data_IF_787261872761
#
_entry.id   IF_787261872761
#
_cell.length_a   1.000
_cell.length_b   1.000
_cell.length_c   1.000
_cell.angle_alpha   90.00
_cell.angle_beta   90.00
_cell.angle_gamma   90.00
#
_symmetry.space_group_name_H-M   'P 1'
#
loop_
_entity.id
_entity.type
_entity.pdbx_description
1 polymer ?
#
# COMPACT_ATOMS: atom_id res chain seq x y z
N UNK A 1 -2.14 -41.68 -14.50
CA UNK A 1 -1.81 -42.06 -15.54
C UNK A 1 -1.02 -41.25 -16.75
N UNK A 2 -0.09 -42.24 -17.27
CA UNK A 2 1.20 -41.30 -17.78
C UNK A 2 1.01 -40.02 -18.66
N UNK A 3 2.05 -38.85 -18.21
CA UNK A 3 2.57 -38.75 -18.89
C UNK A 3 2.33 -37.76 -20.56
N UNK A 4 2.07 -36.68 -20.95
CA UNK A 4 2.65 -36.34 -22.65
C UNK A 4 3.36 -35.86 -22.41
N UNK A 5 4.47 -36.14 -23.93
CA UNK A 5 5.52 -36.08 -23.87
C UNK A 5 5.27 -34.60 -24.64
N UNK A 6 6.39 -33.37 -24.30
CA UNK A 6 6.30 -32.36 -24.40
C UNK A 6 6.39 -31.64 -26.43
N UNK A 7 5.54 -30.83 -26.60
CA UNK A 7 5.90 -30.54 -28.11
C UNK A 7 4.17 -30.89 -28.95
N UNK A 8 2.87 -30.94 -27.92
CA UNK A 8 2.05 -30.60 -29.21
C UNK A 8 0.50 -30.88 -28.26
N UNK A 9 1.06 -29.15 -27.99
CA UNK A 9 -0.67 -28.50 -27.51
C UNK A 9 -1.07 -27.06 -28.76
N UNK A 10 -1.87 -27.36 -29.16
CA UNK A 10 -2.81 -26.14 -30.06
C UNK A 10 -3.95 -25.84 -29.21
N UNK A 11 -4.08 -24.74 -29.67
CA UNK A 11 -5.59 -24.16 -28.03
C UNK A 11 -6.93 -24.80 -28.11
N UNK A 12 -6.94 -25.71 -28.62
CA UNK A 12 -8.49 -26.30 -29.26
C UNK A 12 -8.87 -27.64 -28.96
N UNK A 13 -7.91 -28.15 -27.80
CA UNK A 13 -8.35 -29.07 -26.95
C UNK A 13 -9.19 -30.53 -27.28
N UNK A 14 -8.39 -31.10 -28.25
CA UNK A 14 -8.37 -32.49 -28.98
C UNK A 14 -7.16 -33.32 -29.66
N UNK A 15 -6.88 -34.72 -29.02
CA UNK A 15 -5.73 -35.07 -29.55
C UNK A 15 -6.25 -36.42 -30.56
N UNK A 16 -5.33 -36.48 -31.44
CA UNK A 16 -5.41 -37.51 -32.49
C UNK A 16 -4.09 -38.51 -32.58
N UNK A 17 -4.99 -39.74 -32.90
CA UNK A 17 -3.89 -40.85 -33.22
C UNK A 17 -4.26 -40.94 -34.39
N UNK A 18 -2.59 -41.26 -35.45
CA UNK A 18 -2.41 -41.53 -36.84
C UNK A 18 -1.25 -43.05 -36.11
N UNK A 19 -1.94 -44.09 -36.78
CA UNK A 19 -1.80 -45.36 -36.95
C UNK A 19 -1.10 -45.70 -37.85
N UNK A 20 0.63 -45.91 -38.61
CA UNK A 20 0.87 -46.25 -39.79
C UNK A 20 1.66 -47.92 -39.08
N UNK A 21 1.27 -48.82 -40.06
CA UNK A 21 2.02 -49.91 -40.69
C UNK A 21 1.02 -51.33 -40.49
N UNK A 22 1.33 -52.64 -41.34
CA UNK A 22 1.45 -52.75 -42.38
C UNK A 22 1.08 -53.36 -43.39
N UNK A 23 1.37 -53.68 -44.89
CA UNK A 23 0.91 -54.53 -45.93
C UNK A 23 0.24 -55.98 -45.64
N UNK A 24 -0.31 -56.02 -46.96
CA UNK A 24 -0.19 -57.58 -47.48
C UNK A 24 -1.26 -57.76 -48.94
N UNK A 25 -0.44 -58.25 -49.91
CA UNK A 25 -1.08 -59.09 -51.25
C UNK A 25 -2.87 -59.76 -51.21
N UNK A 26 -3.50 -59.34 -51.89
CA UNK A 26 -4.90 -59.96 -51.97
C UNK A 26 -4.77 -61.38 -51.90
N UNK A 27 -5.96 -61.92 -52.45
CA UNK A 27 -6.14 -62.76 -53.71
C UNK A 27 -7.82 -62.09 -54.38
N UNK A 28 -8.11 -62.14 -55.47
CA UNK A 28 -9.19 -62.27 -56.67
C UNK A 28 -10.23 -63.38 -56.03
N UNK A 29 -11.71 -63.41 -55.91
CA UNK A 29 -12.52 -64.58 -56.49
C UNK A 29 -13.98 -63.93 -55.96
N UNK A 30 -14.78 -63.40 -57.46
CA UNK A 30 -16.11 -64.25 -57.35
C UNK A 30 -17.16 -64.14 -56.59
N UNK A 31 -18.48 -63.23 -56.99
CA UNK A 31 -20.16 -63.10 -57.42
C UNK A 31 -20.67 -63.90 -56.24
N UNK A 32 -22.07 -63.26 -55.79
CA UNK A 32 -22.69 -62.88 -56.70
C UNK A 32 -23.59 -61.70 -55.74
N UNK A 33 -24.78 -60.62 -56.36
CA UNK A 33 -25.45 -59.99 -56.06
C UNK A 33 -24.97 -58.28 -56.22
N UNK A 34 -24.92 -57.55 -57.35
CA UNK A 34 -25.45 -57.31 -58.04
C UNK A 34 -25.48 -55.75 -57.89
N UNK A 35 -24.40 -54.79 -57.69
CA UNK A 35 -23.80 -53.35 -58.45
C UNK A 35 -22.27 -53.35 -58.63
N UNK A 36 -22.44 -53.26 -60.00
CA UNK A 36 -21.04 -53.26 -60.78
C UNK A 36 -20.94 -51.82 -60.86
N UNK A 37 -19.42 -51.95 -60.15
CA UNK A 37 -18.15 -50.18 -60.44
C UNK A 37 -18.26 -50.24 -61.89
N UNK A 38 -18.68 -49.05 -62.26
CA UNK A 38 -18.66 -48.92 -63.81
C UNK A 38 -17.35 -47.64 -63.81
N UNK A 39 -17.05 -47.56 -65.20
CA UNK A 39 -15.88 -46.62 -65.34
C UNK A 39 -16.41 -45.49 -66.36
N UNK A 40 -17.54 -45.82 -67.31
CA UNK A 40 -18.07 -45.12 -67.82
C UNK A 40 -19.81 -45.17 -68.32
N UNK A 41 -20.46 -44.21 -68.35
CA UNK A 41 -21.93 -44.31 -68.35
C UNK A 41 -22.20 -45.96 -69.17
N UNK A 42 -21.77 -45.59 -70.56
CA UNK A 42 -22.26 -46.43 -71.06
C UNK A 42 -22.11 -48.18 -70.70
N UNK A 43 -21.52 -48.34 -69.71
CA UNK A 43 -21.53 -49.76 -68.91
C UNK A 43 -22.68 -49.69 -67.39
N UNK A 44 -23.78 -48.73 -67.97
CA UNK A 44 -24.67 -48.77 -66.80
C UNK A 44 -25.76 -49.00 -67.63
N UNK A 45 -26.96 -49.17 -66.81
CA UNK A 45 -28.34 -49.51 -68.02
C UNK A 45 -28.92 -48.22 -68.12
N UNK A 46 -29.44 -47.94 -69.02
CA UNK A 46 -30.26 -47.16 -69.38
C UNK A 46 -31.32 -46.16 -68.60
N UNK A 47 -30.57 -44.82 -68.79
CA UNK A 47 -31.22 -43.93 -67.64
C UNK A 47 -30.19 -43.94 -66.61
N UNK A 48 -29.28 -44.69 -66.31
CA UNK A 48 -28.43 -44.27 -65.34
C UNK A 48 -26.91 -43.73 -65.88
N UNK A 49 -26.29 -42.54 -64.94
CA UNK A 49 -24.83 -42.13 -65.15
C UNK A 49 -24.38 -42.95 -64.25
N UNK A 50 -22.90 -43.12 -64.40
CA UNK A 50 -21.90 -43.43 -63.96
C UNK A 50 -21.05 -42.42 -63.57
N UNK A 51 -21.16 -42.50 -61.79
CA UNK A 51 -20.00 -41.90 -61.10
C UNK A 51 -18.77 -41.56 -60.66
N UNK A 52 -17.97 -40.87 -61.50
CA UNK A 52 -16.68 -40.96 -61.54
C UNK A 52 -15.87 -41.15 -59.56
N UNK A 53 -16.76 -41.38 -58.71
CA UNK A 53 -15.75 -40.82 -57.86
C UNK A 53 -15.75 -42.25 -57.11
N UNK A 54 -16.68 -43.12 -57.23
CA UNK A 54 -17.04 -44.32 -56.23
C UNK A 54 -17.67 -45.76 -57.74
N UNK A 55 -17.58 -45.24 -58.79
CA UNK A 55 -17.98 -46.07 -59.73
C UNK A 55 -19.36 -46.49 -59.67
N UNK A 56 -20.23 -46.04 -59.06
CA UNK A 56 -21.48 -46.24 -59.11
C UNK A 56 -22.45 -46.05 -60.25
N UNK A 57 -23.98 -46.61 -60.66
CA UNK A 57 -24.55 -46.47 -61.95
C UNK A 57 -25.83 -45.96 -61.10
N UNK A 58 -26.41 -44.47 -60.89
CA UNK A 58 -27.24 -43.75 -60.45
C UNK A 58 -28.33 -43.39 -61.54
N UNK A 59 -29.58 -43.26 -61.02
CA UNK A 59 -30.76 -43.03 -62.21
C UNK A 59 -30.38 -41.48 -62.28
N UNK A 60 -30.68 -40.56 -62.98
CA UNK A 60 -30.64 -39.13 -63.70
C UNK A 60 -31.51 -38.94 -63.36
N UNK A 61 -31.84 -37.69 -62.25
CA UNK A 61 -33.04 -37.22 -61.28
C UNK A 61 -33.80 -36.42 -62.08
N UNK A 62 -33.58 -35.57 -63.53
CA UNK A 62 -33.96 -34.75 -64.31
C UNK A 62 -34.34 -35.35 -65.86
N UNK A 63 -35.90 -35.57 -66.36
CA UNK A 63 -35.73 -35.40 -67.78
C UNK A 63 -35.02 -34.80 -68.77
N UNK A 64 -33.68 -35.33 -69.42
CA UNK A 64 -32.94 -34.98 -70.64
C UNK A 64 -34.09 -34.67 -71.93
N UNK A 65 -33.75 -32.97 -72.15
CA UNK A 65 -34.63 -32.63 -73.37
C UNK A 65 -33.46 -32.62 -74.31
N UNK A 66 -33.79 -32.97 -76.01
CA UNK A 66 -33.41 -32.45 -76.84
C UNK A 66 -34.02 -30.84 -77.74
N UNK A 67 -35.05 -30.84 -77.51
CA UNK A 67 -36.03 -29.95 -78.07
C UNK A 67 -37.18 -29.29 -76.82
N UNK A 68 -37.10 -28.20 -76.97
CA UNK A 68 -38.49 -27.10 -75.95
C UNK A 68 -39.82 -28.25 -76.01
N UNK A 69 -40.34 -28.88 -76.93
CA UNK A 69 -41.45 -29.56 -76.56
C UNK A 69 -41.20 -31.01 -75.41
N UNK A 70 -40.07 -31.31 -75.24
CA UNK A 70 -39.51 -32.41 -74.57
C UNK A 70 -39.64 -31.82 -72.92
N UNK A 71 -39.61 -30.55 -72.76
CA UNK A 71 -39.66 -29.90 -71.47
C UNK A 71 -41.11 -29.47 -70.91
N UNK A 72 -42.03 -30.24 -70.22
CA UNK A 72 -43.23 -29.93 -68.99
C UNK A 72 -43.53 -31.17 -68.13
N UNK A 73 -43.09 -29.85 -67.03
CA UNK A 73 -44.63 -30.03 -66.12
C UNK A 73 -45.20 -28.73 -65.63
N UNK A 74 -43.94 -27.86 -65.73
CA UNK A 74 -45.01 -26.63 -64.36
C UNK A 74 -44.17 -25.36 -65.35
N UNK A 75 -45.06 -24.92 -66.25
CA UNK A 75 -45.01 -22.92 -66.49
C UNK A 75 -43.34 -23.01 -67.59
N UNK A 76 -43.64 -22.87 -69.15
CA UNK A 76 -42.93 -22.33 -69.46
C UNK A 76 -41.65 -22.17 -70.22
N UNK A 77 -40.90 -23.36 -69.15
CA UNK A 77 -39.44 -23.78 -69.71
C UNK A 77 -38.69 -24.12 -70.82
N UNK A 78 -37.65 -23.61 -71.42
CA UNK A 78 -37.21 -23.99 -72.60
C UNK A 78 -35.79 -24.75 -72.67
N UNK A 79 -35.89 -25.79 -73.54
CA UNK A 79 -34.39 -26.50 -73.58
C UNK A 79 -32.69 -25.42 -73.67
N UNK A 80 -32.29 -25.46 -72.74
CA UNK A 80 -30.97 -25.04 -72.43
C UNK A 80 -29.85 -26.03 -73.48
N UNK A 81 -28.85 -25.58 -73.97
CA UNK A 81 -28.06 -26.41 -74.64
C UNK A 81 -26.35 -25.90 -73.63
N UNK A 82 -25.58 -26.54 -72.83
CA UNK A 82 -24.54 -25.61 -72.51
C UNK A 82 -23.00 -26.76 -73.64
N UNK A 83 -22.28 -25.85 -74.26
CA UNK A 83 -21.25 -26.73 -74.55
C UNK A 83 -21.06 -27.81 -74.29
N UNK A 84 -20.87 -28.36 -72.83
CA UNK A 84 -19.84 -29.33 -72.62
C UNK A 84 -20.91 -30.35 -71.81
N UNK A 85 -22.31 -30.45 -72.12
CA UNK A 85 -22.89 -31.22 -71.42
C UNK A 85 -24.09 -31.76 -72.57
N UNK A 86 -23.89 -32.71 -73.51
CA UNK A 86 -24.54 -33.78 -74.64
C UNK A 86 -26.02 -33.69 -74.80
N UNK A 87 -26.50 -33.57 -73.67
CA UNK A 87 -28.05 -33.65 -72.86
C UNK A 87 -28.25 -32.48 -72.53
N UNK A 88 -29.56 -31.22 -72.95
CA UNK A 88 -30.19 -30.32 -72.85
C UNK A 88 -31.15 -30.58 -71.53
N UNK A 89 -30.83 -29.10 -70.65
CA UNK A 89 -32.02 -29.31 -69.47
C UNK A 89 -32.88 -28.06 -69.97
N UNK A 90 -34.44 -28.55 -68.82
CA UNK A 90 -35.19 -27.55 -69.00
C UNK A 90 -35.17 -26.27 -68.11
N UNK A 91 -34.91 -25.16 -68.82
CA UNK A 91 -34.91 -24.08 -67.64
C UNK A 91 -35.72 -22.85 -67.93
N UNK A 92 -36.65 -21.81 -67.17
CA UNK A 92 -37.49 -21.15 -67.42
C UNK A 92 -37.63 -19.69 -67.85
N UNK A 93 -38.80 -18.55 -68.08
CA UNK A 93 -38.66 -18.18 -69.33
C UNK A 93 -37.99 -16.22 -68.42
N UNK A 94 -37.58 -15.82 -69.62
CA UNK A 94 -37.01 -14.06 -69.59
C UNK A 94 -37.97 -12.95 -68.42
N UNK A 95 -36.79 -12.04 -67.95
CA UNK A 95 -37.38 -11.03 -67.10
C UNK A 95 -38.31 -10.40 -66.98
N UNK A 96 -38.85 -10.04 -66.01
CA UNK A 96 -39.97 -8.09 -65.81
C UNK A 96 -39.07 -7.58 -66.49
N UNK A 97 -38.25 -7.21 -66.62
CA UNK A 97 -37.55 -5.61 -66.57
C UNK A 97 -35.99 -5.49 -66.95
N UNK A 98 -35.74 -4.95 -67.85
CA UNK A 98 -33.97 -5.00 -68.22
C UNK A 98 -33.29 -4.11 -67.17
N UNK A 99 -34.20 -2.82 -67.14
CA UNK A 99 -33.23 -1.45 -66.52
C UNK A 99 -34.43 -1.02 -65.37
N UNK A 100 -34.37 0.09 -64.91
CA UNK A 100 -34.81 0.56 -63.57
C UNK A 100 -36.06 1.66 -63.92
N UNK A 101 -35.60 2.62 -65.67
CA UNK A 101 -36.80 2.71 -66.26
C UNK A 101 -38.34 1.89 -66.75
N UNK A 102 -37.70 0.49 -66.64
CA UNK A 102 -38.92 -0.33 -67.35
C UNK A 102 -39.99 -0.45 -65.58
N UNK A 103 -39.67 -0.43 -64.44
CA UNK A 103 -39.97 -0.02 -62.98
C UNK A 103 -41.06 1.36 -62.64
N UNK A 104 -41.80 0.72 -61.99
CA UNK A 104 -42.42 1.93 -61.49
C UNK A 104 -41.78 2.87 -60.62
N UNK A 105 -41.73 4.51 -60.44
CA UNK A 105 -40.82 5.44 -59.73
C UNK A 105 -40.58 4.33 -58.28
N UNK A 106 -41.39 3.99 -57.71
CA UNK A 106 -41.25 3.65 -56.43
C UNK A 106 -40.05 2.29 -56.21
N UNK A 107 -39.82 1.55 -57.34
CA UNK A 107 -39.33 0.45 -57.46
C UNK A 107 -37.82 0.32 -58.33
N UNK A 108 -37.19 -0.55 -58.47
CA UNK A 108 -36.15 -1.01 -58.66
C UNK A 108 -35.73 -1.86 -59.78
N UNK A 109 -35.30 -2.37 -60.86
CA UNK A 109 -34.99 -4.11 -61.32
C UNK A 109 -33.84 -4.49 -60.71
N UNK A 110 -34.11 -5.38 -60.40
CA UNK A 110 -33.28 -6.26 -59.83
C UNK A 110 -33.30 -8.09 -60.12
N UNK A 111 -32.21 -8.20 -60.86
CA UNK A 111 -32.38 -9.55 -61.55
C UNK A 111 -33.34 -9.94 -62.44
N UNK A 112 -33.91 -8.94 -63.14
CA UNK A 112 -34.82 -8.69 -64.28
C UNK A 112 -36.51 -8.69 -63.08
N UNK A 113 -36.58 -8.48 -61.86
CA UNK A 113 -37.69 -8.37 -61.47
C UNK A 113 -37.76 -7.10 -60.85
N UNK A 114 -38.89 -5.94 -60.64
CA UNK A 114 -39.13 -4.80 -60.11
C UNK A 114 -39.34 -5.37 -58.87
N UNK A 115 -38.59 -4.55 -57.84
CA UNK A 115 -38.53 -4.59 -56.60
C UNK A 115 -38.87 -3.41 -55.99
N UNK A 116 -39.36 -2.92 -54.92
CA UNK A 116 -39.50 -1.62 -54.16
C UNK A 116 -38.37 -0.84 -53.33
N UNK A 117 -37.72 0.50 -53.67
CA UNK A 117 -36.69 0.50 -53.56
C UNK A 117 -36.62 0.51 -52.09
N UNK A 118 -35.52 -0.14 -51.45
CA UNK A 118 -35.05 -0.21 -49.71
C UNK A 118 -35.35 0.47 -48.95
N UNK A 119 -36.34 0.66 -47.88
CA UNK A 119 -36.22 2.22 -46.75
C UNK A 119 -35.28 2.75 -46.32
N UNK A 120 -35.50 4.06 -45.59
CA UNK A 120 -34.76 5.44 -45.81
C UNK A 120 -33.58 4.89 -45.03
N UNK A 121 -32.54 5.39 -45.15
CA UNK A 121 -31.51 4.82 -44.69
C UNK A 121 -30.18 6.30 -44.49
N UNK A 122 -30.01 5.58 -43.35
CA UNK A 122 -28.50 5.96 -43.21
C UNK A 122 -27.87 6.73 -43.26
N UNK A 123 -27.44 7.67 -43.16
CA UNK A 123 -26.09 8.11 -44.24
C UNK A 123 -26.03 9.05 -45.57
N UNK A 124 -27.35 8.90 -45.85
CA UNK A 124 -27.91 10.05 -47.04
C UNK A 124 -27.87 11.43 -46.97
N UNK A 125 -27.44 12.16 -45.80
CA UNK A 125 -27.48 13.81 -45.77
C UNK A 125 -28.56 14.45 -45.19
N UNK A 126 -29.99 13.26 -44.78
CA UNK A 126 -31.42 14.06 -44.72
C UNK A 126 -31.81 12.98 -44.11
N UNK A 127 -31.87 13.89 -42.46
CA UNK A 127 -33.14 13.04 -41.54
C UNK A 127 -34.22 12.73 -42.01
N UNK A 128 -34.52 11.61 -42.29
CA UNK A 128 -35.78 10.84 -42.81
C UNK A 128 -36.76 10.39 -41.43
N UNK A 129 -38.20 10.24 -42.21
CA UNK A 129 -38.88 9.90 -40.84
C UNK A 129 -38.53 8.14 -40.20
N UNK A 130 -38.18 8.50 -38.74
CA UNK A 130 -37.77 7.19 -38.43
C UNK A 130 -36.17 7.27 -38.04
N UNK A 131 -35.39 8.33 -38.62
CA UNK A 131 -33.99 8.88 -38.13
C UNK A 131 -34.12 9.50 -37.10
N UNK A 132 -33.10 9.17 -35.90
CA UNK A 132 -32.91 10.30 -34.97
C UNK A 132 -31.68 10.95 -35.27
N UNK A 133 -30.77 10.97 -36.42
CA UNK A 133 -29.73 11.80 -36.82
C UNK A 133 -29.57 11.13 -38.47
N UNK A 134 -28.89 12.02 -38.93
CA UNK A 134 -28.03 11.61 -40.81
C UNK A 134 -26.49 12.84 -40.28
N UNK A 135 -25.52 12.05 -41.03
CA UNK A 135 -24.36 12.91 -40.38
C UNK A 135 -23.78 12.96 -42.25
N UNK A 136 -24.64 12.56 -43.64
CA UNK A 136 -24.33 12.16 -44.51
C UNK A 136 -23.21 10.94 -45.14
N UNK A 137 -22.93 10.03 -44.37
CA UNK A 137 -22.11 8.61 -44.33
C UNK A 137 -22.35 7.86 -43.00
N UNK A 138 -21.90 6.75 -43.58
CA UNK A 138 -22.74 5.19 -42.94
C UNK A 138 -21.41 4.58 -41.74
N UNK A 139 -20.53 5.68 -41.58
CA UNK A 139 -19.26 5.60 -40.29
C UNK A 139 -19.91 5.62 -38.85
N UNK A 140 -19.19 5.28 -37.84
CA UNK A 140 -19.31 4.80 -36.50
C UNK A 140 -18.66 5.51 -35.85
N UNK A 141 -18.88 6.88 -35.02
CA UNK A 141 -17.97 7.47 -34.28
C UNK A 141 -18.02 8.81 -35.14
N UNK A 142 -18.79 9.65 -35.75
CA UNK A 142 -18.48 11.00 -36.56
C UNK A 142 -20.02 11.66 -36.45
N UNK A 143 -20.72 11.23 -35.35
CA UNK A 143 -22.57 12.05 -35.04
C UNK A 143 -23.31 11.44 -35.57
N UNK A 144 -23.24 10.35 -36.33
CA UNK A 144 -24.09 9.47 -36.33
C UNK A 144 -23.96 8.47 -36.97
N UNK A 145 -24.87 7.52 -35.79
CA UNK A 145 -24.44 5.84 -36.56
C UNK A 145 -25.07 5.28 -37.53
N UNK A 146 -24.88 4.36 -38.01
CA UNK A 146 -25.20 3.05 -39.42
C UNK A 146 -26.87 2.92 -39.08
N UNK A 147 -26.93 3.14 -38.11
CA UNK A 147 -28.54 3.12 -37.53
C UNK A 147 -29.32 3.84 -37.19
N UNK A 148 -28.81 5.19 -37.45
CA UNK A 148 -29.43 6.88 -37.36
C UNK A 148 -30.10 6.49 -36.32
N UNK A 149 -28.62 6.44 -35.07
CA UNK A 149 -28.88 6.94 -33.36
C UNK A 149 -27.98 7.60 -33.71
N UNK A 150 -27.86 9.46 -32.64
CA UNK A 150 -27.11 9.73 -32.34
C UNK A 150 -25.83 9.09 -31.29
N UNK A 151 -24.81 9.43 -32.17
CA UNK A 151 -23.79 8.88 -31.17
C UNK A 151 -23.05 10.01 -30.21
N UNK A 152 -22.43 10.11 -29.26
CA UNK A 152 -21.84 10.70 -28.24
C UNK A 152 -20.28 10.69 -29.05
N UNK A 153 -19.62 12.14 -29.51
CA UNK A 153 -18.35 12.72 -29.93
C UNK A 153 -17.58 12.57 -28.93
N UNK A 154 -16.72 11.65 -28.41
CA UNK A 154 -16.03 12.20 -27.41
C UNK A 154 -14.84 13.26 -28.30
N UNK A 155 -14.23 13.96 -27.26
CA UNK A 155 -13.45 15.37 -27.82
C UNK A 155 -14.02 16.52 -28.02
N UNK A 156 -15.32 16.72 -28.24
CA UNK A 156 -15.67 17.68 -29.24
C UNK A 156 -16.16 19.32 -28.52
N UNK A 157 -16.00 19.48 -27.16
CA UNK A 157 -16.29 19.93 -25.98
C UNK A 157 -17.78 20.24 -25.64
N UNK A 158 -18.55 19.09 -25.47
CA UNK A 158 -20.22 19.05 -25.24
C UNK A 158 -20.13 18.12 -24.67
N UNK A 159 -20.60 17.40 -23.20
CA UNK A 159 -20.87 16.30 -22.59
C UNK A 159 -22.01 15.64 -22.93
N UNK A 160 -22.27 14.84 -24.03
CA UNK A 160 -23.32 14.63 -24.96
C UNK A 160 -24.04 12.61 -24.17
N UNK A 161 -25.42 12.61 -24.31
CA UNK A 161 -25.78 12.02 -23.47
C UNK A 161 -25.25 9.88 -24.12
N UNK A 162 -24.45 9.80 -23.40
CA UNK A 162 -23.58 8.49 -23.62
C UNK A 162 -22.12 8.77 -22.96
N UNK A 163 -21.72 10.11 -22.87
CA UNK A 163 -20.74 10.68 -22.06
C UNK A 163 -20.35 10.84 -20.38
N UNK A 164 -19.54 10.81 -20.06
CA UNK A 164 -19.26 10.82 -18.90
C UNK A 164 -18.72 12.07 -18.43
N UNK A 165 -17.49 12.71 -19.22
CA UNK A 165 -16.81 13.60 -19.54
C UNK A 165 -16.69 14.06 -21.42
N UNK A 166 -16.37 15.27 -21.64
CA UNK A 166 -15.70 15.46 -22.66
C UNK A 166 -14.92 16.60 -22.43
N UNK A 167 -13.70 17.16 -22.66
CA UNK A 167 -12.67 18.12 -22.47
C UNK A 167 -12.23 18.74 -23.86
N UNK A 168 -13.05 18.33 -24.74
CA UNK A 168 -12.36 19.40 -26.29
C UNK A 168 -11.22 18.60 -26.84
N UNK A 169 -11.07 17.48 -26.43
CA UNK A 169 -10.41 16.85 -27.51
C UNK A 169 -10.01 15.15 -26.84
N UNK A 170 -9.07 14.36 -27.27
CA UNK A 170 -9.16 12.75 -27.46
C UNK A 170 -7.33 12.52 -26.70
N UNK A 171 -6.61 13.15 -25.54
CA UNK A 171 -6.14 13.09 -25.34
C UNK A 171 -6.15 12.49 -23.61
N UNK A 172 -5.19 11.58 -23.68
CA UNK A 172 -6.07 10.88 -22.27
C UNK A 172 -4.64 12.08 -21.13
N UNK A 173 -4.98 12.08 -19.79
CA UNK A 173 -4.41 12.82 -19.21
C UNK A 173 -4.98 13.78 -18.85
N UNK A 174 -6.00 14.23 -19.35
CA UNK A 174 -6.41 15.98 -19.26
C UNK A 174 -7.71 16.28 -18.84
N UNK A 175 -8.51 15.03 -18.45
CA UNK A 175 -9.52 15.05 -17.51
C UNK A 175 -11.03 14.38 -18.36
N UNK A 176 -10.81 13.97 -19.80
CA UNK A 176 -11.61 12.85 -20.09
C UNK A 176 -10.76 11.56 -20.81
N UNK A 177 -10.55 10.56 -20.88
CA UNK A 177 -9.95 9.25 -21.35
C UNK A 177 -10.50 9.45 -22.74
N UNK A 178 -9.79 9.05 -24.09
CA UNK A 178 -10.19 8.77 -25.18
C UNK A 178 -11.96 8.34 -25.60
N UNK A 179 -12.15 7.34 -24.62
CA UNK A 179 -13.65 6.29 -24.88
C UNK A 179 -14.29 7.61 -24.06
N UNK A 180 -14.31 8.86 -23.38
CA UNK A 180 -15.30 9.26 -22.41
C UNK A 180 -16.00 9.20 -21.47
N UNK A 181 -14.82 8.52 -20.57
CA UNK A 181 -14.79 8.32 -19.47
C UNK A 181 -14.15 9.06 -18.59
N UNK A 182 -14.40 9.67 -17.16
CA UNK A 182 -13.68 10.45 -16.58
C UNK A 182 -12.39 9.89 -15.80
N UNK A 183 -11.04 10.34 -16.22
CA UNK A 183 -10.02 9.68 -15.55
C UNK A 183 -9.96 9.85 -14.24
N UNK A 184 -10.44 9.23 -13.15
CA UNK A 184 -9.88 9.03 -12.01
C UNK A 184 -8.01 9.40 -12.05
N UNK A 185 -7.57 10.43 -11.46
CA UNK A 185 -6.44 10.06 -10.50
C UNK A 185 -6.33 9.38 -10.42
N UNK A 186 -4.95 8.62 -10.42
CA UNK A 186 -4.51 7.35 -10.34
C UNK A 186 -4.36 7.48 -8.21
N UNK A 187 -4.87 6.86 -7.59
CA UNK A 187 -5.52 6.85 -5.82
C UNK A 187 -4.59 5.89 -5.47
N UNK A 188 -3.55 6.33 -4.45
CA UNK A 188 -2.70 5.43 -4.20
C UNK A 188 -3.07 4.92 -3.24
N UNK A 189 -3.19 3.40 -2.81
CA UNK A 189 -3.89 2.82 -1.41
C UNK A 189 -4.95 2.34 -1.67
N UNK A 190 -5.55 2.11 -2.87
CA UNK A 190 -6.90 1.93 -3.11
C UNK A 190 -7.20 0.45 -2.99
N UNK A 191 -5.39 -0.16 -3.40
CA UNK A 191 -5.27 -1.99 -3.49
C UNK A 191 -5.01 -2.40 -5.36
N UNK A 192 -5.11 -1.15 -5.94
CA UNK A 192 -4.96 -1.12 -7.68
C UNK A 192 -4.00 -0.36 -8.53
N UNK A 193 -3.05 -1.17 -9.41
CA UNK A 193 -1.96 -0.19 -9.53
C UNK A 193 -2.17 0.35 -10.75
N UNK A 194 -2.64 1.16 -10.80
CA UNK A 194 -3.19 2.67 -11.94
C UNK A 194 -2.22 3.29 -12.33
N UNK A 195 -2.56 4.10 -13.38
CA UNK A 195 -1.30 5.10 -13.69
C UNK A 195 -0.04 4.85 -14.19
N UNK A 196 0.66 5.82 -13.32
CA UNK A 196 1.83 5.84 -12.91
C UNK A 196 2.69 5.30 -12.00
N UNK A 197 1.84 4.57 -11.13
CA UNK A 197 2.37 4.13 -9.59
C UNK A 197 3.00 2.70 -10.25
N UNK A 198 3.95 2.20 -9.22
CA UNK A 198 4.79 1.12 -9.14
C UNK A 198 4.55 0.17 -8.20
N UNK A 199 3.63 0.33 -7.56
CA UNK A 199 2.84 -0.64 -6.93
C UNK A 199 1.86 0.27 -6.38
N UNK A 200 0.97 -0.90 -5.42
CA UNK A 200 -0.02 -0.01 -4.32
C UNK A 200 -0.17 -1.72 -3.66
N UNK A 201 -0.27 -1.12 -2.38
CA UNK A 201 -0.92 -1.98 -1.20
C UNK A 201 -2.22 -1.90 -0.73
N UNK A 202 -2.92 -1.21 -0.84
CA UNK A 202 -4.27 -1.15 -0.08
C UNK A 202 -4.55 -0.21 0.84
N UNK A 203 -3.27 0.69 1.51
CA UNK A 203 -3.59 1.60 2.74
C UNK A 203 -2.48 2.82 2.37
N UNK A 204 -2.57 3.37 3.35
CA UNK A 204 -1.73 4.63 3.14
C UNK A 204 -0.60 4.54 4.38
N UNK A 205 0.53 3.66 4.25
CA UNK A 205 1.66 3.17 5.63
C UNK A 205 3.18 3.42 4.57
N UNK A 206 3.81 4.32 4.73
CA UNK A 206 5.27 4.49 4.06
C UNK A 206 6.00 2.58 4.69
N UNK A 207 5.50 1.97 5.50
CA UNK A 207 6.25 1.33 5.91
C UNK A 207 6.39 -0.18 5.78
N UNK A 208 5.25 -0.45 4.83
CA UNK A 208 5.63 -1.79 4.45
C UNK A 208 5.96 -1.58 2.73
N UNK A 209 4.86 -2.71 2.05
CA UNK A 209 5.97 -3.01 0.43
C UNK A 209 5.44 -1.90 -0.23
N UNK A 210 4.59 -0.55 0.06
CA UNK A 210 4.58 0.34 -1.24
C UNK A 210 4.29 1.68 -0.32
N UNK A 211 4.93 2.55 -0.83
CA UNK A 211 5.14 3.92 -0.27
C UNK A 211 3.77 4.90 -0.52
N UNK A 212 3.10 5.45 0.26
CA UNK A 212 1.72 6.49 -0.11
C UNK A 212 2.05 7.32 -1.46
N UNK A 213 3.70 7.18 -1.80
CA UNK A 213 4.18 7.61 -2.98
C UNK A 213 3.77 6.85 -4.34
N UNK A 214 3.28 5.74 -3.94
CA UNK A 214 2.96 4.30 -5.13
C UNK A 214 4.75 3.75 -5.64
N UNK A 215 5.53 3.93 -4.91
CA UNK A 215 6.81 3.82 -5.24
C UNK A 215 7.40 2.44 -4.20
N UNK A 216 7.90 1.55 -4.87
CA UNK A 216 7.77 0.58 -3.89
C UNK A 216 8.91 0.85 -2.79
N UNK A 217 8.87 0.07 -1.50
CA UNK A 217 9.93 0.38 -0.52
C UNK A 217 11.21 -0.16 -1.00
N UNK A 218 11.97 0.31 -0.90
CA UNK A 218 13.48 -0.11 -1.21
C UNK A 218 14.20 0.74 -0.30
N UNK A 219 15.29 0.25 0.25
CA UNK A 219 16.67 0.26 1.34
C UNK A 219 16.80 1.88 0.74
N UNK A 220 17.21 2.73 1.56
CA UNK A 220 17.47 4.19 1.44
C UNK A 220 16.39 4.59 0.66
N UNK A 221 15.58 4.72 0.69
CA UNK A 221 14.21 5.62 0.56
C UNK A 221 13.39 6.78 1.70
N UNK A 222 14.17 6.02 2.96
CA UNK A 222 13.97 7.01 4.39
C UNK A 222 12.83 6.50 5.61
N UNK A 223 12.31 5.25 4.65
CA UNK A 223 11.05 4.18 5.38
C UNK A 223 11.87 3.22 5.28
N UNK A 224 11.36 2.56 6.78
CA UNK A 224 11.60 0.98 7.14
C UNK A 224 10.94 0.44 7.06
N UNK A 225 10.87 -0.43 5.99
CA UNK A 225 9.81 -1.85 5.53
C UNK A 225 10.23 -2.76 6.53
N UNK A 226 8.88 -2.71 7.44
CA UNK A 226 9.45 -3.53 8.79
C UNK A 226 9.10 -4.93 8.49
N UNK A 227 8.73 -5.85 7.60
CA UNK A 227 8.95 -7.07 7.29
C UNK A 227 10.54 -7.54 6.77
N UNK A 228 11.21 -6.53 6.05
CA UNK A 228 12.42 -7.35 5.38
C UNK A 228 13.27 -5.99 5.52
N UNK A 229 13.37 -5.09 6.08
CA UNK A 229 14.21 -3.76 6.68
C UNK A 229 14.24 -4.00 8.10
N UNK A 230 15.70 -4.12 8.83
CA UNK A 230 15.87 -4.05 9.76
C UNK A 230 16.28 -2.02 10.58
N UNK A 231 16.74 -1.64 9.52
CA UNK A 231 16.97 0.11 9.53
C UNK A 231 16.60 0.80 8.17
N UNK A 232 16.85 2.13 8.03
CA UNK A 232 16.86 2.71 7.08
C UNK A 232 17.42 3.90 6.80
N UNK A 233 18.30 4.39 6.81
CA UNK A 233 18.87 5.96 6.69
C UNK A 233 19.04 6.77 5.80
N UNK A 234 17.92 6.68 4.65
CA UNK A 234 17.79 7.80 3.73
C UNK A 234 18.70 7.62 2.47
N UNK A 235 19.77 6.65 2.61
CA UNK A 235 20.71 6.41 1.60
C UNK A 235 21.27 5.13 1.45
N UNK A 236 22.35 4.77 0.36
CA UNK A 236 22.64 3.09 0.04
C UNK A 236 24.33 3.13 0.54
N UNK A 237 24.75 4.31 1.25
CA UNK A 237 26.07 4.28 1.47
C UNK A 237 26.29 3.37 3.06
N UNK A 238 27.72 2.34 2.77
CA UNK A 238 27.88 1.83 4.15
C UNK A 238 28.18 2.70 5.07
N UNK A 239 28.36 2.56 6.36
CA UNK A 239 28.90 2.79 7.27
C UNK A 239 28.15 4.20 7.59
N UNK A 240 27.05 4.70 7.39
CA UNK A 240 26.77 5.66 8.31
C UNK A 240 25.10 5.78 9.07
N UNK A 241 24.97 4.20 9.19
CA UNK A 241 23.94 3.48 10.18
C UNK A 241 22.96 2.56 9.80
N UNK A 242 23.33 2.22 8.50
CA UNK A 242 22.28 1.39 7.40
C UNK A 242 23.08 0.61 6.30
N UNK A 243 23.39 -0.37 6.06
CA UNK A 243 24.25 -1.23 5.16
C UNK A 243 23.23 -0.95 4.00
N UNK A 244 24.08 -0.98 2.70
CA UNK A 244 23.06 -1.24 1.16
C UNK A 244 21.98 -2.69 1.03
N UNK A 245 21.85 -3.36 2.57
CA UNK A 245 20.72 -4.60 2.29
C UNK A 245 19.85 -4.37 3.87
N UNK A 246 20.12 -3.10 3.77
CA UNK A 246 19.34 -2.44 5.16
C UNK A 246 19.21 -3.05 6.61
N UNK A 247 20.34 -3.79 6.48
CA UNK A 247 21.17 -4.24 8.04
C UNK A 247 21.73 -3.21 9.06
N UNK A 248 21.25 -3.07 9.96
CA UNK A 248 21.66 -2.29 11.00
C UNK A 248 23.60 -2.41 10.93
N UNK A 249 24.10 -0.85 10.96
CA UNK A 249 25.69 -1.16 11.16
C UNK A 249 25.94 -1.15 12.08
N UNK A 250 27.08 -1.08 12.64
CA UNK A 250 27.51 -0.85 13.66
C UNK A 250 27.28 -1.71 15.27
N UNK A 251 27.95 -1.40 16.27
CA UNK A 251 27.75 -2.23 17.56
C UNK A 251 26.02 -2.25 17.97
N UNK A 252 25.68 -3.52 18.00
CA UNK A 252 24.72 -4.03 18.98
C UNK A 252 23.81 -4.74 17.62
N UNK A 253 24.45 -4.68 16.65
CA UNK A 253 23.47 -5.53 15.50
C UNK A 253 23.48 -7.09 15.62
N UNK A 254 24.38 -7.94 16.22
CA UNK A 254 23.89 -9.51 16.71
C UNK A 254 25.60 -10.13 15.91
N UNK A 255 25.90 -9.11 15.25
CA UNK A 255 26.96 -9.44 14.48
C UNK A 255 28.92 -8.95 14.80
N UNK A 256 29.81 -9.63 14.83
CA UNK A 256 30.92 -9.02 14.99
C UNK A 256 31.61 -8.91 13.50
N UNK A 257 31.71 -7.46 13.32
CA UNK A 257 31.75 -6.67 12.26
C UNK A 257 33.90 -6.55 12.71
N UNK A 258 34.11 -6.35 11.31
CA UNK A 258 35.57 -5.63 10.99
C UNK A 258 35.80 -4.26 11.52
N UNK A 259 36.47 -4.01 12.61
CA UNK A 259 36.61 -2.77 13.78
C UNK A 259 35.75 -3.42 14.83
N UNK A 260 34.82 -4.13 14.93
CA UNK A 260 34.51 -4.21 16.31
C UNK A 260 35.50 -5.53 17.10
N UNK A 261 35.24 -5.17 18.60
CA UNK A 261 36.02 -6.09 19.83
C UNK A 261 34.82 -7.04 20.35
N UNK A 262 33.54 -6.88 20.40
CA UNK A 262 32.76 -7.80 20.86
C UNK A 262 31.35 -7.06 20.17
N UNK A 263 30.53 -7.82 19.87
CA UNK A 263 29.00 -7.28 19.72
C UNK A 263 27.80 -8.30 20.54
N UNK A 264 26.74 -7.25 21.32
CA UNK A 264 25.77 -8.53 21.93
C UNK A 264 24.93 -8.10 21.59
N UNK A 265 24.05 -7.07 20.67
CA UNK A 265 22.82 -7.68 20.18
C UNK A 265 22.04 -6.04 20.66
N UNK A 266 22.85 -5.09 20.91
CA UNK A 266 21.72 -3.83 22.40
C UNK A 266 23.05 -2.69 21.89
N UNK A 267 22.07 -1.56 22.47
CA UNK A 267 23.42 -0.60 22.62
C UNK A 267 23.01 0.24 23.81
N UNK A 268 23.65 -0.87 24.98
CA UNK A 268 23.75 -0.69 26.14
C UNK A 268 25.06 -0.29 26.56
N UNK A 269 25.78 0.34 27.46
CA UNK A 269 26.70 0.64 27.58
C UNK A 269 27.74 -0.22 29.12
N UNK A 270 26.16 -0.84 29.95
CA UNK A 270 26.39 -1.36 31.11
C UNK A 270 26.63 -2.51 30.96
N UNK A 271 26.63 -3.01 30.21
CA UNK A 271 26.81 -4.90 29.68
C UNK A 271 28.47 -4.92 29.31
N UNK A 272 28.75 -5.52 28.72
CA UNK A 272 29.73 -6.46 28.53
C UNK A 272 30.85 -5.95 26.59
N UNK A 273 29.41 -5.49 26.30
CA UNK A 273 30.17 -4.57 25.06
C UNK A 273 29.76 -3.09 24.90
N UNK A 274 30.67 -2.57 25.37
CA UNK A 274 29.88 -1.35 24.84
C UNK A 274 29.70 -0.27 23.29
N UNK A 275 28.30 0.61 23.28
CA UNK A 275 28.12 1.32 22.04
C UNK A 275 29.19 1.86 21.23
N UNK A 276 30.62 1.26 21.63
CA UNK A 276 31.64 1.87 21.02
C UNK A 276 32.39 0.22 19.93
N UNK A 277 31.57 -0.88 20.58
CA UNK A 277 32.15 -2.05 20.24
C UNK A 277 33.33 -2.34 20.57
N UNK A 278 33.56 -1.81 22.05
CA UNK A 278 34.80 -2.55 22.50
C UNK A 278 34.93 -3.04 24.18
N UNK A 279 34.67 -4.02 24.64
CA UNK A 279 34.58 -4.86 25.18
C UNK A 279 34.62 -3.36 26.61
N UNK A 280 33.74 -4.32 27.61
CA UNK A 280 33.46 -3.43 29.10
C UNK A 280 34.62 -3.98 29.33
N UNK A 281 35.94 -2.53 29.98
CA UNK A 281 36.75 -2.79 30.67
C UNK A 281 37.13 -1.69 32.13
N UNK A 282 38.31 -1.84 33.16
CA UNK A 282 37.95 -1.30 34.18
C UNK A 282 39.04 0.05 33.60
N UNK A 283 38.34 1.56 34.13
CA UNK A 283 39.17 2.59 33.39
C UNK A 283 38.45 2.82 32.39
N UNK A 284 37.52 2.50 31.18
CA UNK A 284 36.78 3.02 30.36
C UNK A 284 36.13 4.35 30.63
N UNK A 285 35.71 4.80 32.11
CA UNK A 285 34.78 6.15 32.16
C UNK A 285 33.44 5.42 31.94
N UNK A 286 33.20 4.45 32.02
CA UNK A 286 31.33 3.76 32.52
C UNK A 286 31.33 3.03 33.47
N UNK A 287 30.95 3.50 34.43
CA UNK A 287 30.75 2.61 35.38
C UNK A 287 29.47 1.94 35.73
N UNK A 288 29.81 0.40 35.72
CA UNK A 288 28.60 -0.76 35.22
C UNK A 288 28.12 -1.24 36.68
N UNK A 289 26.66 -1.57 36.45
CA UNK A 289 26.19 -2.24 37.93
C UNK A 289 26.43 -3.79 38.35
N UNK A 290 27.43 -4.46 37.34
CA UNK A 290 27.58 -5.43 37.24
C UNK A 290 29.14 -6.01 36.87
N UNK A 291 30.25 -6.24 37.94
CA UNK A 291 31.20 -6.15 37.74
C UNK A 291 32.15 -5.18 38.14
N UNK A 292 31.77 -3.67 38.70
CA UNK A 292 32.83 -3.02 39.34
C UNK A 292 32.04 -1.99 39.87
N UNK A 293 32.95 -2.00 41.14
CA UNK A 293 32.46 -1.33 42.03
C UNK A 293 32.83 0.55 42.33
N UNK A 294 33.38 0.78 41.16
CA UNK A 294 34.06 2.24 40.78
C UNK A 294 34.64 2.07 39.24
N UNK A 295 34.42 3.20 38.59
CA UNK A 295 35.00 3.56 37.02
C UNK A 295 35.77 5.62 37.06
N UNK A 296 37.08 5.14 37.08
CA UNK A 296 37.48 6.65 37.38
C UNK A 296 38.00 7.36 35.97
N UNK A 297 37.89 6.64 34.86
CA UNK A 297 38.29 6.26 33.50
C UNK A 297 39.62 6.03 33.02
N UNK A 298 40.47 5.52 34.08
CA UNK A 298 41.64 5.02 33.91
C UNK A 298 42.27 3.80 35.04
N UNK A 299 43.56 3.06 35.12
CA UNK A 299 43.98 1.89 35.92
C UNK A 299 45.02 2.88 36.83
N UNK A 300 45.09 3.50 36.80
CA UNK A 300 46.12 4.28 38.01
C UNK A 300 45.97 4.01 39.35
N UNK A 301 46.55 3.17 40.25
CA UNK A 301 46.23 3.05 41.66
C UNK A 301 46.28 4.75 42.66
N UNK A 302 45.67 4.63 43.21
CA UNK A 302 45.50 5.58 44.14
C UNK A 302 44.67 6.83 43.71
N UNK A 303 43.59 6.95 42.61
CA UNK A 303 43.15 8.27 42.30
C UNK A 303 41.66 7.86 42.29
N UNK A 304 41.16 7.03 43.11
CA UNK A 304 39.64 6.16 43.35
C UNK A 304 39.06 4.97 43.06
N UNK A 305 40.31 4.85 41.96
CA UNK A 305 39.51 3.29 41.32
C UNK A 305 41.03 2.19 40.90
N UNK A 306 41.28 0.92 42.01
CA UNK A 306 41.88 0.43 41.86
C UNK A 306 42.01 -0.42 40.20
N UNK A 307 42.92 -1.43 39.76
CA UNK A 307 43.42 -2.08 38.76
C UNK A 307 42.25 -3.03 38.23
N UNK A 308 41.27 -3.40 39.56
CA UNK A 308 40.12 -4.01 39.30
C UNK A 308 38.87 -3.75 39.39
N UNK A 309 38.68 -2.10 39.07
CA UNK A 309 37.66 -1.62 39.36
C UNK A 309 36.90 -1.65 40.95
N UNK A 310 37.49 -2.08 42.07
CA UNK A 310 37.50 -1.75 43.72
C UNK A 310 37.70 -0.27 43.87
N UNK A 311 36.88 0.13 44.85
CA UNK A 311 36.78 1.49 45.39
C UNK A 311 38.31 0.97 46.34
N UNK A 312 38.81 2.57 45.89
CA UNK A 312 39.94 2.60 46.92
C UNK A 312 40.37 3.89 47.72
N UNK A 313 40.39 3.23 48.89
CA UNK A 313 39.92 4.35 50.48
C UNK A 313 38.50 4.07 50.87
N UNK A 314 37.68 5.43 50.86
CA UNK A 314 36.37 5.44 51.29
C UNK A 314 35.14 5.33 50.45
N UNK A 315 34.44 4.51 51.21
CA UNK A 315 33.18 3.84 50.86
C UNK A 315 33.74 2.08 49.93
N UNK A 316 34.83 1.15 50.07
CA UNK A 316 35.49 0.19 50.23
C UNK A 316 34.77 -0.70 51.00
N UNK A 317 34.23 -0.50 52.09
CA UNK A 317 33.22 -1.65 53.49
C UNK A 317 34.25 -1.70 54.19
N UNK A 318 35.36 -1.29 54.31
CA UNK A 318 36.33 -1.65 55.45
C UNK A 318 37.29 0.27 55.98
N UNK A 319 36.91 0.27 57.35
CA UNK A 319 37.64 1.14 57.72
C UNK A 319 39.22 1.34 58.00
N UNK A 320 39.91 1.80 56.58
CA UNK A 320 41.25 2.10 56.82
C UNK A 320 42.06 3.10 57.90
N UNK A 321 43.31 3.06 57.57
CA UNK A 321 44.44 3.68 58.48
C UNK A 321 44.13 5.45 57.74
N UNK A 322 43.13 6.10 58.66
CA UNK A 322 42.81 7.43 58.19
C UNK A 322 41.51 7.71 58.10
N UNK A 323 40.59 6.77 58.07
CA UNK A 323 39.21 6.93 57.80
C UNK A 323 38.23 6.72 59.20
N UNK A 324 37.22 7.43 59.37
CA UNK A 324 36.84 7.75 60.57
C UNK A 324 35.37 6.67 60.54
N UNK A 325 35.29 6.30 59.30
CA UNK A 325 34.04 5.33 58.79
C UNK A 325 34.08 5.35 57.53
N UNK A 326 33.60 4.38 57.50
CA UNK A 326 33.03 3.69 55.92
C UNK A 326 31.42 2.38 55.67
N UNK A 327 30.64 3.34 55.06
CA UNK A 327 29.44 2.84 54.45
C UNK A 327 29.75 2.55 52.85
N UNK A 328 30.63 2.02 52.38
CA UNK A 328 30.38 0.98 51.51
C UNK A 328 29.93 1.81 49.91
N UNK A 329 29.87 3.34 49.72
CA UNK A 329 29.37 3.68 48.98
C UNK A 329 30.52 4.92 48.50
N UNK A 330 30.00 5.82 47.95
CA UNK A 330 30.84 7.06 47.74
C UNK A 330 29.39 8.12 47.20
N UNK A 331 28.79 8.35 48.24
CA UNK A 331 27.89 8.98 48.79
C UNK A 331 27.65 10.02 49.86
N UNK A 332 28.24 11.81 49.78
CA UNK A 332 28.16 12.59 50.98
C UNK A 332 27.29 12.11 51.77
N UNK A 333 25.70 11.62 51.81
CA UNK A 333 24.34 12.53 51.74
C UNK A 333 24.25 11.24 52.84
N UNK A 334 24.86 10.39 53.19
CA UNK A 334 24.83 9.23 54.10
C UNK A 334 25.70 9.22 55.37
N UNK A 335 25.90 8.19 55.95
CA UNK A 335 26.23 8.25 57.18
C UNK A 335 27.92 8.11 57.38
N UNK A 336 28.85 8.52 55.70
CA UNK A 336 29.82 8.71 55.74
C UNK A 336 30.17 9.94 54.73
N UNK A 337 31.34 10.75 54.72
CA UNK A 337 31.18 11.57 53.40
C UNK A 337 31.98 10.68 52.62
N UNK A 338 32.57 10.99 51.68
CA UNK A 338 33.57 10.63 50.53
C UNK A 338 35.00 10.64 50.79
N UNK A 339 35.66 12.15 51.87
CA UNK A 339 36.37 12.02 52.40
C UNK A 339 36.70 11.00 53.92
N UNK A 340 35.76 9.95 54.02
CA UNK A 340 35.68 9.18 55.15
C UNK A 340 35.99 10.09 56.69
N UNK A 341 34.78 10.96 56.80
CA UNK A 341 34.31 11.28 57.90
C UNK A 341 33.07 11.49 57.90
N UNK A 342 33.02 11.02 59.22
CA UNK A 342 31.32 11.02 59.97
C UNK A 342 30.45 12.09 59.63
N UNK A 343 29.97 12.42 58.87
CA UNK A 343 28.63 13.38 58.67
C UNK A 343 28.29 13.92 60.09
N UNK A 344 28.06 15.23 60.00
CA UNK A 344 27.41 16.08 61.38
C UNK A 344 26.80 17.15 60.65
N UNK A 345 26.13 17.43 61.57
CA UNK A 345 25.07 18.74 61.07
C UNK A 345 26.45 20.07 61.07
N UNK A 346 25.79 20.99 60.29
CA UNK A 346 26.79 22.12 59.64
C UNK A 346 27.87 22.35 59.04
N UNK A 347 27.85 20.60 58.51
CA UNK A 347 28.97 20.16 56.98
C UNK A 347 28.69 20.74 55.59
N UNK A 348 27.63 21.06 55.80
CA UNK A 348 26.88 21.93 54.24
C UNK A 348 26.48 20.51 53.35
N UNK A 349 26.15 19.31 54.04
CA UNK A 349 25.52 17.92 53.27
C UNK A 349 24.42 17.77 54.10
N UNK A 350 23.57 17.86 53.31
CA UNK A 350 21.62 17.48 54.14
C UNK A 350 22.00 15.75 54.16
N UNK A 351 22.06 15.21 55.33
CA UNK A 351 21.26 13.82 55.22
C UNK A 351 20.25 13.52 55.92
N UNK A 352 19.67 13.11 54.58
CA UNK A 352 17.85 13.11 54.89
C UNK A 352 17.35 12.09 56.14
N UNK A 353 18.09 11.32 56.39
CA UNK A 353 17.56 10.13 57.57
C UNK A 353 17.76 10.47 58.82
N UNK A 354 18.46 11.78 59.75
CA UNK A 354 18.83 12.11 60.86
C UNK A 354 19.14 13.60 60.92
N UNK A 355 18.90 14.51 59.64
CA UNK A 355 18.92 15.94 59.28
C UNK A 355 17.65 16.48 59.02
N UNK A 356 17.17 17.51 59.37
CA UNK A 356 15.61 18.26 58.75
C UNK A 356 16.52 19.28 57.87
N UNK A 357 17.80 19.70 57.97
CA UNK A 357 18.00 20.76 57.39
C UNK A 357 20.06 20.63 57.56
N UNK A 358 20.32 21.44 56.90
CA UNK A 358 22.17 21.65 57.08
C UNK A 358 22.24 22.76 56.08
N UNK A 359 22.48 24.42 56.82
CA UNK A 359 23.05 25.44 56.35
C UNK A 359 24.77 25.71 56.16
N UNK A 360 25.22 24.55 56.22
CA UNK A 360 27.17 24.88 56.59
C UNK A 360 27.40 25.12 57.61
N UNK A 361 26.85 25.38 59.04
CA UNK A 361 27.52 26.23 59.64
C UNK A 361 26.55 25.27 60.84
N UNK A 362 26.89 26.25 62.13
CA UNK A 362 25.66 25.40 63.62
C UNK A 362 25.51 27.14 64.38
N UNK A 363 25.36 28.21 63.46
CA UNK A 363 25.09 29.41 63.86
C UNK A 363 22.87 29.48 64.11
N UNK A 364 22.72 29.63 64.78
CA UNK A 364 21.43 29.74 65.40
C UNK A 364 20.71 30.77 64.61
N UNK A 365 19.70 30.56 64.26
CA UNK A 365 18.85 31.88 63.19
C UNK A 365 18.93 32.22 61.70
N UNK A 366 20.16 31.32 61.11
CA UNK A 366 20.14 31.58 59.49
C UNK A 366 19.50 30.41 58.48
N UNK A 367 18.83 29.34 59.51
CA UNK A 367 17.89 28.33 58.78
C UNK A 367 18.14 27.17 59.07
N UNK A 368 19.15 26.96 59.76
CA UNK A 368 18.98 25.23 60.65
C UNK A 368 20.07 25.95 61.97
N UNK A 369 19.18 25.25 63.12
CA UNK A 369 19.67 24.94 64.35
C UNK A 369 20.91 24.01 64.53
N UNK A 370 21.72 24.22 65.36
CA UNK A 370 22.59 23.55 65.64
C UNK A 370 22.77 22.08 65.81
N UNK A 371 21.22 21.65 66.28
CA UNK A 371 20.77 19.80 66.07
C UNK A 371 20.12 19.69 65.27
N UNK A 372 20.21 20.69 63.79
CA UNK A 372 20.12 19.98 62.04
C UNK A 372 18.38 19.84 62.53
N UNK A 373 17.80 20.64 63.08
CA UNK A 373 16.20 21.01 62.94
C UNK A 373 16.22 22.30 62.27
N UNK A 374 15.04 22.43 61.59
CA UNK A 374 14.59 23.71 60.61
C UNK A 374 14.06 24.69 61.70
N UNK A 375 14.67 25.68 61.76
CA UNK A 375 14.50 27.19 62.13
C UNK A 375 13.24 28.19 61.71
N UNK A 376 12.62 28.26 62.75
CA UNK A 376 11.17 29.13 61.56
C UNK A 376 10.41 28.03 61.44
N UNK A 377 9.39 28.85 59.97
CA UNK A 377 8.39 28.10 59.38
C UNK A 377 8.40 26.89 58.71
N UNK A 378 7.59 26.07 58.99
CA UNK A 378 7.91 25.01 58.25
C UNK A 378 8.22 23.80 58.75
N UNK A 379 8.52 23.77 60.40
CA UNK A 379 9.39 22.94 60.72
C UNK A 379 8.11 21.98 61.23
N UNK A 380 7.04 21.27 61.31
CA UNK A 380 5.99 21.02 62.08
C UNK A 380 6.03 21.81 64.12
N UNK A 381 6.44 22.81 63.96
CA UNK A 381 6.43 22.90 65.52
C UNK A 381 6.29 24.68 65.93
N UNK A 382 4.86 25.29 65.99
CA UNK A 382 5.13 26.41 66.46
C UNK A 382 5.67 27.17 67.48
N UNK A 383 6.32 27.85 67.21
CA UNK A 383 7.50 28.96 68.04
C UNK A 383 6.38 30.12 68.03
N UNK A 384 7.68 31.02 69.28
CA UNK A 384 7.37 32.37 69.70
C UNK A 384 7.89 33.52 68.69
N UNK A 385 6.69 33.73 67.78
CA UNK A 385 6.50 34.59 67.01
C UNK A 385 5.81 34.21 65.78
N UNK A 386 5.69 32.77 65.81
CA UNK A 386 4.63 32.22 64.53
C UNK A 386 3.22 32.01 64.59
N UNK A 387 2.00 32.48 63.87
CA UNK A 387 0.74 32.69 64.10
C UNK A 387 0.22 30.87 64.01
N UNK A 388 0.84 30.39 62.84
CA UNK A 388 0.79 28.98 62.49
C UNK A 388 2.16 27.97 62.00
N UNK A 389 2.21 26.76 61.57
CA UNK A 389 3.00 26.14 61.29
C UNK A 389 2.63 24.96 60.80
N UNK A 390 2.64 24.63 59.62
CA UNK A 390 2.52 23.40 58.98
C UNK A 390 3.22 22.28 58.43
N UNK A 391 4.39 22.24 58.81
CA UNK A 391 5.43 21.65 58.38
C UNK A 391 6.07 21.35 57.25
N UNK A 392 5.57 22.49 56.30
CA UNK A 392 5.99 22.57 54.90
C UNK A 392 6.78 23.82 54.15
N UNK A 393 6.95 24.07 53.45
CA UNK A 393 7.34 25.33 52.67
C UNK A 393 6.42 25.38 51.06
N UNK A 394 4.93 24.94 51.78
CA UNK A 394 4.27 25.32 50.53
C UNK A 394 3.17 26.60 50.93
N UNK A 395 3.40 27.67 50.63
CA UNK A 395 2.48 28.79 50.77
C UNK A 395 0.83 28.51 50.48
N UNK A 396 0.61 27.77 49.59
CA UNK A 396 -0.88 26.92 49.10
C UNK A 396 -1.70 26.40 49.84
N UNK A 397 -1.03 26.08 51.10
CA UNK A 397 -1.95 25.97 52.06
C UNK A 397 -2.50 26.43 53.14
N UNK A 398 -2.75 25.93 54.84
CA UNK A 398 -3.26 26.76 55.62
C UNK A 398 -2.67 27.47 56.03
N UNK A 399 -0.93 27.67 55.98
CA UNK A 399 -0.03 28.21 56.72
C UNK A 399 0.97 29.24 55.82
N UNK A 400 1.08 30.31 55.39
CA UNK A 400 2.21 31.01 54.72
C UNK A 400 3.37 30.54 55.21
N UNK A 401 4.38 30.49 54.65
CA UNK A 401 5.91 29.98 54.79
C UNK A 401 6.74 31.27 55.57
N UNK A 402 5.64 32.26 55.55
CA UNK A 402 6.02 33.46 57.18
C UNK A 402 5.56 33.19 58.32
N UNK A 403 4.50 31.86 58.37
CA UNK A 403 4.19 31.85 59.60
C UNK A 403 3.01 32.34 59.87
N UNK A 404 2.30 32.96 59.00
CA UNK A 404 1.30 33.41 58.96
C UNK A 404 0.18 32.35 58.82
N UNK A 405 -1.31 32.90 59.50
CA UNK A 405 -2.42 32.34 58.87
C UNK A 405 -3.09 32.67 57.00
N UNK A 406 -2.99 31.27 56.29
CA UNK A 406 -3.37 32.14 54.99
C UNK A 406 -4.99 33.07 54.81
N UNK A 407 -4.83 33.85 54.15
CA UNK A 407 -5.97 34.60 53.94
C UNK A 407 -6.37 35.37 52.56
N UNK A 408 -7.72 35.49 52.69
CA UNK A 408 -8.08 35.64 51.07
C UNK A 408 -7.65 37.12 50.89
N UNK A 409 -6.83 37.46 50.01
CA UNK A 409 -5.98 38.87 49.40
C UNK A 409 -4.84 38.98 49.72
N UNK A 410 -4.01 37.51 49.96
CA UNK A 410 -2.89 37.77 50.10
C UNK A 410 -1.50 37.00 49.32
N UNK A 411 -2.11 37.11 48.25
CA UNK A 411 -1.60 36.81 46.57
C UNK A 411 -1.55 35.41 46.23
N UNK A 412 -1.97 34.56 46.96
CA UNK A 412 -1.44 33.42 46.86
C UNK A 412 -3.00 32.79 46.56
N UNK A 413 -3.08 31.73 45.86
CA UNK A 413 -3.92 30.91 45.31
C UNK A 413 -4.22 29.72 45.81
N UNK A 414 -5.57 29.17 46.89
CA UNK A 414 -5.55 27.76 47.29
C UNK A 414 -7.11 27.33 46.99
N UNK A 415 -6.63 26.24 46.19
CA UNK A 415 -7.96 25.76 45.03
C UNK A 415 -8.72 25.04 46.08
N UNK A 416 -8.50 25.05 47.37
CA UNK A 416 -9.25 24.16 48.38
C UNK A 416 -10.52 24.97 49.13
N UNK A 417 -9.79 26.38 48.95
CA UNK A 417 -10.39 27.10 49.87
C UNK A 417 -10.91 28.32 48.99
N UNK A 418 -10.12 28.99 48.14
CA UNK A 418 -10.84 30.06 47.21
C UNK A 418 -10.29 29.94 45.45
N UNK A 419 -11.51 30.68 44.89
CA UNK A 419 -11.32 30.70 43.91
C UNK A 419 -10.60 31.28 42.91
N UNK A 420 -9.81 32.81 43.83
CA UNK A 420 -8.98 33.44 43.19
C UNK A 420 -8.38 34.29 44.02
N UNK A 421 -7.42 35.16 43.79
CA UNK A 421 -7.02 35.91 44.61
C UNK A 421 -6.12 36.77 43.86
N UNK A 422 -6.41 38.37 43.91
CA UNK A 422 -6.15 39.59 43.59
C UNK A 422 -4.94 40.23 44.15
N UNK A 423 -4.35 39.91 45.31
CA UNK A 423 -3.89 40.20 46.32
C UNK A 423 -4.20 41.25 47.20
N UNK A 424 -5.46 41.80 47.45
CA UNK A 424 -6.20 42.07 48.18
C UNK A 424 -7.73 42.38 48.39
N UNK A 425 -8.33 42.59 49.32
CA UNK A 425 -9.61 42.63 49.67
C UNK A 425 -10.70 43.61 49.28
N UNK A 426 -10.60 43.70 48.01
CA UNK A 426 -11.26 45.44 47.61
C UNK A 426 -12.50 44.47 46.26
N UNK A 427 -13.43 44.60 46.58
CA UNK A 427 -14.51 43.94 45.24
C UNK A 427 -14.54 44.76 43.94
N UNK A 428 -14.44 44.17 42.82
CA UNK A 428 -14.75 45.11 41.72
C UNK A 428 -13.59 45.18 40.97
N UNK A 429 -12.12 44.43 41.45
CA UNK A 429 -10.87 43.86 40.86
C UNK A 429 -10.08 43.05 40.29
N UNK A 430 -10.82 41.64 40.30
CA UNK A 430 -10.62 40.53 40.11
C UNK A 430 -11.31 39.72 41.33
N UNK A 431 -11.12 39.57 42.25
CA UNK A 431 -12.11 38.81 43.24
C UNK A 431 -12.55 39.36 44.23
N UNK A 432 -13.75 38.70 44.64
CA UNK A 432 -14.31 39.29 45.85
C UNK A 432 -14.07 39.29 47.29
N UNK A 433 -14.75 39.56 48.30
CA UNK A 433 -13.64 39.90 49.96
C UNK A 433 -13.67 38.73 50.46
N UNK A 434 -14.77 37.09 49.74
CA UNK A 434 -14.53 35.87 50.16
C UNK A 434 -13.57 35.46 49.56
N UNK A 435 -13.12 35.64 48.33
CA UNK A 435 -11.71 35.08 47.30
C UNK A 435 -12.87 34.17 46.27
N UNK A 436 -13.68 34.70 45.55
CA UNK A 436 -14.77 33.82 44.63
C UNK A 436 -14.61 35.04 43.68
N UNK A 437 -14.74 34.69 42.68
CA UNK A 437 -14.82 34.91 41.18
C UNK A 437 -15.44 36.06 40.85
N UNK A 438 -15.89 37.20 40.32
CA UNK A 438 -16.45 38.16 40.59
C UNK A 438 -17.39 37.64 39.14
N UNK A 439 -18.56 37.73 39.19
CA UNK A 439 -19.66 37.22 37.92
C UNK A 439 -19.14 39.18 37.23
N UNK A 440 -18.85 38.52 36.09
CA UNK A 440 -18.44 40.01 35.09
C UNK A 440 -20.11 40.74 34.78
#
# INVERSE_FOLDING_TARGET
FNRCPENLCKADGFCWFESDDVSDAGPVIIDDAGVGACERTRDCPDGHYCYPRDGSCRPLEHPSCREDQDCQQEAGERCARDADRELGQCEAPTPECEDDWDCPETDRCLRGRCMPRPEPRCGDGVIDAGEACDDGNNQDGDGCNRNCVLEAVCGNGEVERGEQCDDGNRRAGDGCDPSCRTEQEAQCGNGWVEGDEECDDGNDDDTDRCTTACRRAVCGDGFVWVILEECDDGNQVPGDGCDAFCRREGCGNGRLEAGEECDDRNRDDDDNCTNACRRAVCGDGILRAFGEDCDDGNIEPGDGCDERCRIEGCGNGRIDDGEECDDRNQVDGDFCTNECRRGVCGDGVLREWWEQCDDGNLEDGDGCDADCQIEGCGNGRREDGEECDDGNDDDGDWCTNGCTEARCGDGVVRDFWEQCDDGNNVPGDGCDERCFNEDN
#
